data_IF_533160537864
#
_entry.id   IF_533160537864
#
_cell.length_a   1.000
_cell.length_b   1.000
_cell.length_c   1.000
_cell.angle_alpha   90.00
_cell.angle_beta   90.00
_cell.angle_gamma   90.00
#
_symmetry.space_group_name_H-M   'P 1'
#
loop_
_entity.id
_entity.type
_entity.pdbx_description
1 polymer ?
#
# COMPACT_ATOMS: atom_id res chain seq x y z
N UNK A 1 14.96 9.24 24.85
CA UNK A 1 13.72 8.50 23.75
C UNK A 1 13.64 8.98 22.36
N UNK A 2 14.97 8.77 21.69
CA UNK A 2 13.98 9.25 20.45
C UNK A 2 12.59 8.47 19.74
N UNK A 3 11.69 8.70 19.98
CA UNK A 3 10.46 8.82 19.55
C UNK A 3 10.53 8.76 18.44
N UNK A 4 10.38 7.56 17.38
CA UNK A 4 9.40 8.12 16.14
C UNK A 4 7.93 8.79 16.06
N UNK A 5 8.10 9.76 15.59
CA UNK A 5 6.23 10.41 15.72
C UNK A 5 5.17 9.69 14.66
N UNK A 6 4.45 10.13 14.50
CA UNK A 6 3.54 9.74 13.95
C UNK A 6 3.32 9.91 12.69
N UNK A 7 4.02 11.56 12.11
CA UNK A 7 4.51 11.91 10.75
C UNK A 7 5.54 11.08 9.81
N UNK A 8 6.46 10.61 10.66
CA UNK A 8 7.37 10.01 10.39
C UNK A 8 6.95 8.53 9.90
N UNK A 9 5.65 8.13 9.88
CA UNK A 9 4.92 7.12 9.01
C UNK A 9 4.45 7.16 8.61
N UNK A 10 4.22 6.09 7.56
CA UNK A 10 3.40 6.49 6.25
C UNK A 10 2.41 4.89 6.18
N UNK A 11 1.27 5.80 5.75
CA UNK A 11 0.21 4.55 5.20
C UNK A 11 -0.07 4.58 3.87
N UNK A 12 0.04 3.48 3.12
CA UNK A 12 -0.27 3.48 1.69
C UNK A 12 -1.44 2.71 1.23
N UNK A 13 -2.23 3.39 0.34
CA UNK A 13 -3.66 2.65 0.27
C UNK A 13 -3.83 2.75 -1.19
N UNK A 14 -4.78 1.59 -1.48
CA UNK A 14 -5.15 1.33 -2.73
C UNK A 14 -6.52 2.29 -3.46
N UNK A 15 -6.18 2.72 -4.67
CA UNK A 15 -7.03 3.64 -5.10
C UNK A 15 -8.37 3.31 -5.02
N UNK A 16 -9.00 2.28 -5.09
CA UNK A 16 -10.56 1.81 -4.28
C UNK A 16 -10.69 2.20 -2.99
N UNK A 17 -9.94 2.27 -1.98
CA UNK A 17 -9.84 2.39 -1.09
C UNK A 17 -10.43 4.07 -0.39
N UNK A 18 -10.16 5.36 -1.60
CA UNK A 18 -11.01 6.56 -1.31
C UNK A 18 -12.12 6.29 -1.37
N UNK A 19 -13.29 6.94 -0.12
CA UNK A 19 -14.40 7.09 -0.14
C UNK A 19 -14.74 8.55 -0.14
N UNK A 20 -16.02 8.98 0.12
CA UNK A 20 -16.84 10.11 0.52
C UNK A 20 -16.68 10.26 1.63
N UNK A 21 -15.93 10.95 2.67
CA UNK A 21 -15.79 11.05 3.81
C UNK A 21 -17.24 12.33 4.17
N UNK A 22 -17.55 12.66 5.40
CA UNK A 22 -17.77 13.86 6.08
C UNK A 22 -17.02 14.90 5.46
N UNK A 23 -15.90 15.30 5.44
CA UNK A 23 -15.40 16.26 5.29
C UNK A 23 -14.33 15.92 3.31
N UNK A 24 -15.13 15.72 2.66
CA UNK A 24 -14.60 15.20 1.65
C UNK A 24 -14.00 13.66 1.07
N UNK A 25 -13.58 13.74 -0.09
CA UNK A 25 -12.62 12.29 -0.94
C UNK A 25 -11.87 12.37 0.72
N UNK A 26 -11.72 11.04 1.12
CA UNK A 26 -10.78 10.56 2.01
C UNK A 26 -10.33 9.25 1.61
N UNK A 27 -9.73 8.39 2.95
CA UNK A 27 -9.19 7.43 2.67
C UNK A 27 -10.33 6.11 3.50
N UNK A 28 -10.55 5.16 3.80
CA UNK A 28 -11.22 4.25 4.81
C UNK A 28 -10.82 4.25 6.31
N UNK A 29 -9.34 3.73 5.96
CA UNK A 29 -8.50 3.51 6.80
C UNK A 29 -7.52 4.80 7.37
N UNK A 30 -7.99 5.59 7.25
CA UNK A 30 -7.23 7.13 7.65
C UNK A 30 -8.96 7.53 8.73
N UNK A 31 -10.26 7.08 8.09
CA UNK A 31 -11.25 7.31 8.82
C UNK A 31 -11.12 6.87 9.73
N UNK A 32 -10.79 5.73 10.03
CA UNK A 32 -10.89 4.61 11.40
C UNK A 32 -9.48 4.86 12.22
N UNK A 33 -8.81 5.08 11.69
CA UNK A 33 -7.76 4.99 12.29
C UNK A 33 -8.03 6.30 12.90
N UNK A 34 -8.57 7.67 13.06
CA UNK A 34 -9.26 9.18 13.11
C UNK A 34 -10.07 8.20 14.55
N UNK A 35 -11.05 7.69 14.47
CA UNK A 35 -11.73 7.10 15.08
C UNK A 35 -11.40 6.29 16.40
N UNK A 36 -10.26 6.02 16.16
CA UNK A 36 -9.61 5.43 17.27
C UNK A 36 -9.00 6.45 17.64
N UNK A 37 -8.88 7.97 17.65
CA UNK A 37 -8.34 8.92 18.15
C UNK A 37 -6.99 9.54 18.01
N UNK A 38 -6.90 8.60 16.76
CA UNK A 38 -5.15 9.27 15.99
C UNK A 38 -5.34 10.35 15.13
N UNK A 39 -4.03 11.06 15.22
CA UNK A 39 -4.63 12.27 14.40
C UNK A 39 -3.97 12.07 12.78
N UNK A 40 -4.86 12.81 12.08
CA UNK A 40 -4.54 11.83 10.62
C UNK A 40 -3.97 12.95 9.47
N UNK A 41 -3.34 12.89 8.90
CA UNK A 41 -3.08 13.91 7.33
C UNK A 41 -3.60 12.93 6.24
N UNK A 42 -4.07 12.69 5.93
CA UNK A 42 -5.05 12.55 4.34
C UNK A 42 -4.60 12.90 3.29
N UNK A 43 -3.71 12.89 2.69
CA UNK A 43 -2.81 13.00 1.17
C UNK A 43 -3.14 12.20 0.30
N UNK A 44 -4.77 11.14 0.37
CA UNK A 44 -5.11 10.27 -0.56
C UNK A 44 -6.31 11.86 -1.41
N UNK A 45 -7.07 12.71 -0.42
CA UNK A 45 -7.08 14.05 -1.35
C UNK A 45 -6.62 15.12 -1.91
N UNK A 46 -6.52 15.54 -3.24
CA UNK A 46 -5.82 16.05 -4.03
C UNK A 46 -5.30 17.58 -3.28
N UNK A 47 -6.52 17.79 -2.66
CA UNK A 47 -6.29 19.58 -2.27
C UNK A 47 -5.34 19.46 -1.16
N UNK A 48 -5.41 18.51 -0.14
CA UNK A 48 -5.09 18.08 0.97
C UNK A 48 -3.28 17.91 0.93
N UNK A 49 -2.98 17.50 -0.97
CA UNK A 49 -1.98 17.07 -0.69
C UNK A 49 -0.50 18.23 -1.11
N UNK A 50 -1.42 19.14 -1.23
CA UNK A 50 -0.80 20.56 -1.72
C UNK A 50 -0.59 21.67 -0.47
N UNK A 51 -0.56 20.74 1.03
CA UNK A 51 -0.37 21.57 1.97
C UNK A 51 0.76 20.04 2.99
N UNK A 52 1.90 20.56 3.24
CA UNK A 52 2.39 19.22 3.91
C UNK A 52 1.97 19.10 5.23
N UNK A 53 2.02 18.26 6.58
CA UNK A 53 0.98 17.87 7.46
C UNK A 53 2.23 18.66 8.43
N UNK A 54 1.32 19.68 9.38
CA UNK A 54 2.30 20.75 10.03
C UNK A 54 2.13 19.99 11.85
N UNK A 55 1.42 18.78 11.79
CA UNK A 55 1.04 18.82 13.27
C UNK A 55 1.93 17.88 13.40
N UNK A 56 2.92 17.12 13.91
CA UNK A 56 4.33 15.50 14.24
C UNK A 56 3.43 14.78 15.03
N UNK A 57 2.33 14.43 15.26
CA UNK A 57 1.63 13.86 15.30
C UNK A 57 0.45 13.28 14.49
N UNK A 58 0.42 13.91 13.38
CA UNK A 58 -0.47 13.39 12.02
C UNK A 58 0.40 12.37 11.75
N UNK A 59 -0.41 11.22 11.47
CA UNK A 59 -0.28 9.51 10.56
C UNK A 59 -0.44 10.16 9.26
N UNK A 60 0.59 10.20 7.94
CA UNK A 60 0.39 10.08 6.75
C UNK A 60 -0.28 9.16 6.01
N UNK A 61 -1.47 9.46 5.23
CA UNK A 61 -2.07 8.55 4.32
C UNK A 61 -2.04 9.12 2.89
N UNK A 62 -1.67 8.15 2.10
CA UNK A 62 -1.46 8.58 0.89
C UNK A 62 -2.00 7.06 -0.20
N UNK A 63 -2.42 7.50 -1.46
CA UNK A 63 -2.25 6.52 -2.47
C UNK A 63 -1.03 5.89 -2.96
N UNK A 64 -1.21 4.71 -3.41
CA UNK A 64 0.30 3.94 -3.66
C UNK A 64 0.81 5.07 -5.06
N UNK A 65 0.01 5.45 -6.08
CA UNK A 65 0.51 6.50 -6.78
C UNK A 65 0.99 7.27 -6.58
N UNK A 66 0.81 8.22 -5.58
CA UNK A 66 1.31 9.62 -4.95
C UNK A 66 2.40 9.38 -3.70
N UNK A 67 2.92 7.95 -3.07
CA UNK A 67 3.99 7.93 -2.72
C UNK A 67 5.11 7.70 -3.23
N UNK A 68 5.44 7.87 -4.36
CA UNK A 68 6.79 8.08 -4.84
C UNK A 68 7.47 9.02 -4.57
N UNK A 69 8.49 8.92 -4.19
CA UNK A 69 9.34 10.03 -3.61
C UNK A 69 9.03 10.45 -1.84
N UNK A 70 8.10 9.72 -1.48
CA UNK A 70 7.95 9.53 0.01
C UNK A 70 8.55 8.62 1.03
N UNK A 71 8.77 8.74 1.85
CA UNK A 71 9.45 7.76 2.59
C UNK A 71 8.86 7.92 3.92
N UNK A 72 9.08 6.83 4.83
CA UNK A 72 8.75 7.05 6.30
C UNK A 72 9.83 5.65 6.95
N UNK A 73 9.84 5.79 7.86
CA UNK A 73 10.53 5.26 9.13
C UNK A 73 9.75 4.28 9.48
N UNK A 74 8.67 4.08 9.52
CA UNK A 74 7.31 2.66 9.67
C UNK A 74 6.61 3.13 8.29
N UNK A 75 6.40 2.01 7.24
CA UNK A 75 5.60 2.48 6.01
C UNK A 75 4.66 0.72 6.92
N UNK A 76 3.22 1.20 6.35
CA UNK A 76 1.99 0.33 6.51
C UNK A 76 1.70 -0.02 4.55
N UNK A 77 1.58 -0.91 3.94
CA UNK A 77 0.82 -0.73 2.79
C UNK A 77 -0.37 -1.75 2.84
N UNK A 78 -1.92 -1.07 2.91
CA UNK A 78 -3.02 -1.84 3.05
C UNK A 78 -3.10 -1.94 1.79
N UNK A 79 -3.49 -3.57 1.73
CA UNK A 79 -4.48 -3.74 0.29
C UNK A 79 -3.73 -4.67 -0.60
N UNK A 80 -2.13 -4.43 -0.11
CA UNK A 80 -1.23 -4.39 -1.50
C UNK A 80 -1.76 -5.65 -2.24
N UNK A 81 -1.89 -6.38 -2.58
CA UNK A 81 -2.42 -7.36 -3.67
C UNK A 81 -3.71 -6.76 -4.16
N UNK A 82 -4.85 -5.86 -4.22
CA UNK A 82 -5.52 -4.83 -4.60
C UNK A 82 -4.85 -3.78 -5.68
N UNK A 83 -3.59 -3.33 -5.28
CA UNK A 83 -2.76 -2.72 -6.18
C UNK A 83 -2.13 -3.34 -7.33
N UNK A 84 -1.97 -4.59 -7.18
CA UNK A 84 -1.55 -5.54 -7.64
C UNK A 84 -2.08 -6.28 -9.13
N UNK A 85 -3.63 -6.64 -8.25
CA UNK A 85 -4.50 -7.22 -9.09
C UNK A 85 -5.02 -5.71 -10.41
N UNK A 86 -5.09 -4.45 -9.61
CA UNK A 86 -5.37 -3.43 -10.15
C UNK A 86 -4.55 -3.50 -11.72
N UNK A 87 -2.93 -3.58 -11.26
CA UNK A 87 -1.92 -3.11 -12.23
C UNK A 87 -2.09 -4.22 -13.46
N UNK A 88 -2.37 -5.32 -13.15
CA UNK A 88 -2.05 -6.30 -13.67
C UNK A 88 -3.34 -5.92 -14.59
N UNK A 89 -4.61 -5.62 -14.47
CA UNK A 89 -5.80 -5.52 -14.75
C UNK A 89 -5.81 -4.23 -15.61
N UNK A 90 -4.96 -3.40 -15.23
CA UNK A 90 -5.11 -2.00 -16.60
C UNK A 90 -4.02 -2.64 -17.49
N UNK A 91 -2.95 -2.73 -17.45
CA UNK A 91 -1.67 -3.21 -18.78
C UNK A 91 -2.28 -4.23 -19.34
N UNK A 92 -3.61 -5.10 -19.12
CA UNK A 92 -3.90 -6.06 -20.21
C UNK A 92 -5.36 -5.18 -20.76
N UNK A 93 -6.18 -4.01 -20.20
CA UNK A 93 -6.95 -2.94 -20.68
C UNK A 93 -6.09 -2.21 -21.98
N UNK A 94 -4.90 -1.56 -21.61
CA UNK A 94 -4.46 -1.02 -22.30
C UNK A 94 -3.87 -1.68 -23.38
N UNK A 95 -3.80 -3.08 -23.72
CA UNK A 95 -3.39 -3.61 -24.99
C UNK A 95 -1.92 -3.25 -25.39
N UNK A 96 -1.37 -3.11 -24.50
CA UNK A 96 0.01 -3.44 -24.76
C UNK A 96 0.51 -4.26 -24.99
N UNK A 97 1.93 -4.15 -26.53
CA UNK A 97 2.38 -4.91 -27.11
C UNK A 97 3.42 -5.79 -26.09
N UNK A 98 3.61 -7.17 -25.83
CA UNK A 98 4.64 -7.57 -25.42
C UNK A 98 5.16 -9.14 -27.04
N UNK A 99 5.83 -9.45 -26.73
CA UNK A 99 6.78 -10.12 -27.30
C UNK A 99 6.39 -11.78 -26.80
N UNK A 100 5.47 -12.54 -28.07
CA UNK A 100 4.83 -13.93 -27.38
C UNK A 100 6.01 -15.01 -27.54
N UNK A 101 7.66 -14.50 -28.18
CA UNK A 101 8.22 -15.75 -28.05
C UNK A 101 9.00 -15.65 -26.52
N UNK A 102 9.00 -14.29 -25.78
CA UNK A 102 9.89 -13.89 -24.83
C UNK A 102 8.89 -13.97 -23.74
N UNK A 103 7.61 -13.98 -23.43
CA UNK A 103 7.35 -14.00 -22.30
C UNK A 103 5.69 -14.29 -22.61
N UNK A 104 4.68 -15.24 -21.72
CA UNK A 104 3.20 -14.79 -22.11
C UNK A 104 1.90 -13.57 -21.84
N UNK A 105 1.08 -12.91 -21.95
CA UNK A 105 0.27 -11.93 -21.86
C UNK A 105 0.40 -12.05 -19.96
N UNK A 106 0.03 -13.49 -19.32
CA UNK A 106 -0.03 -13.05 -18.15
C UNK A 106 1.16 -12.45 -17.63
N UNK A 107 2.82 -13.65 -17.93
CA UNK A 107 3.54 -13.07 -17.13
C UNK A 107 4.15 -11.68 -18.06
N UNK A 108 3.67 -11.20 -18.41
CA UNK A 108 3.82 -9.13 -18.93
C UNK A 108 3.09 -8.76 -17.84
N UNK A 109 1.95 -8.71 -17.90
CA UNK A 109 0.75 -8.40 -17.03
C UNK A 109 1.70 -8.28 -15.82
N UNK A 110 1.73 -9.61 -15.16
CA UNK A 110 2.47 -9.75 -13.81
C UNK A 110 3.81 -8.82 -13.43
N UNK A 111 4.66 -8.99 -14.42
CA UNK A 111 5.94 -8.23 -14.51
C UNK A 111 5.50 -6.65 -14.56
N UNK A 112 4.23 -6.23 -14.82
CA UNK A 112 4.27 -4.92 -15.12
C UNK A 112 3.39 -4.61 -13.65
N UNK A 113 2.48 -5.32 -12.95
CA UNK A 113 2.32 -5.19 -11.76
C UNK A 113 3.38 -5.22 -10.34
N UNK A 114 4.49 -6.41 -10.52
CA UNK A 114 5.73 -6.06 -9.71
C UNK A 114 6.44 -5.04 -9.92
N UNK A 115 6.61 -3.97 -10.91
CA UNK A 115 7.11 -2.72 -10.88
C UNK A 115 6.52 -1.45 -10.05
N UNK A 116 5.21 -2.00 -10.22
CA UNK A 116 4.63 -1.15 -9.43
C UNK A 116 4.52 -0.99 -7.96
N UNK A 117 4.48 -2.61 -7.53
CA UNK A 117 4.42 -2.85 -5.97
C UNK A 117 5.96 -2.96 -5.64
N UNK A 118 6.85 -2.95 -6.25
CA UNK A 118 8.22 -2.42 -6.02
C UNK A 118 8.37 -1.10 -5.40
N UNK A 119 7.36 0.14 -5.59
CA UNK A 119 7.35 1.23 -5.57
C UNK A 119 6.77 1.63 -4.16
N UNK A 120 5.76 1.58 -3.20
CA UNK A 120 5.48 1.28 -1.53
C UNK A 120 6.37 0.60 -0.70
N UNK A 121 7.11 -0.66 -1.24
CA UNK A 121 7.44 -1.81 -0.91
C UNK A 121 9.15 -1.04 -0.70
N UNK A 122 9.43 -0.46 -1.42
CA UNK A 122 11.12 0.53 -1.03
C UNK A 122 10.93 2.06 -0.30
N UNK A 123 9.43 1.98 0.53
CA UNK A 123 9.25 3.44 1.17
C UNK A 123 9.83 3.60 2.54
N UNK A 124 10.24 2.37 3.07
CA UNK A 124 10.24 2.03 4.77
C UNK A 124 12.10 2.03 4.65
N UNK A 125 12.05 2.39 5.60
CA UNK A 125 13.45 3.06 6.06
C UNK A 125 14.07 2.18 7.18
N UNK A 126 12.96 1.45 8.13
CA UNK A 126 13.21 0.60 9.34
C UNK A 126 12.28 -0.48 8.99
N UNK A 127 10.56 -0.53 9.37
CA UNK A 127 9.94 -1.15 9.47
C UNK A 127 8.67 -0.97 8.60
N UNK A 128 8.54 -2.28 7.76
CA UNK A 128 8.07 -2.61 6.23
C UNK A 128 6.30 -3.65 7.15
N UNK A 129 5.55 -2.78 7.16
CA UNK A 129 3.86 -3.81 7.26
C UNK A 129 3.08 -3.97 6.25
N UNK A 130 2.78 -4.90 5.64
CA UNK A 130 2.32 -5.47 4.68
C UNK A 130 0.95 -5.84 4.56
N UNK A 131 -0.11 -5.20 4.38
CA UNK A 131 -1.97 -5.94 4.24
C UNK A 131 -2.40 -6.46 3.42
N UNK A 132 -2.24 -7.51 3.19
CA UNK A 132 -2.86 -8.22 2.16
C UNK A 132 -4.21 -8.83 2.13
N UNK A 133 -5.33 -9.23 1.28
CA UNK A 133 -6.56 -9.56 0.91
C UNK A 133 -6.37 -10.85 1.62
N UNK A 134 -7.33 -11.86 1.98
CA UNK A 134 -7.73 -12.80 2.34
C UNK A 134 -7.65 -13.81 1.01
N UNK A 135 -7.75 -13.28 0.28
CA UNK A 135 -7.51 -14.59 -1.24
C UNK A 135 -6.36 -14.63 -1.76
N UNK A 136 -6.35 -15.88 -1.89
CA UNK A 136 -5.23 -16.81 -2.67
C UNK A 136 -4.55 -15.78 -3.67
N UNK A 137 -3.75 -15.19 -4.43
CA UNK A 137 -2.82 -14.32 -5.54
C UNK A 137 -1.64 -14.96 -5.61
N UNK A 138 -0.94 -14.21 -6.91
CA UNK A 138 0.23 -14.11 -6.79
C UNK A 138 1.50 -13.44 -6.12
N UNK A 139 0.63 -12.31 -5.67
CA UNK A 139 1.95 -11.60 -4.78
C UNK A 139 1.96 -12.20 -3.26
N UNK A 140 0.87 -12.50 -2.82
CA UNK A 140 0.70 -13.27 -1.60
C UNK A 140 2.11 -14.34 -1.62
N UNK A 141 1.95 -15.51 -2.60
CA UNK A 141 2.38 -16.54 -2.94
C UNK A 141 3.89 -16.75 -2.98
N UNK A 142 4.16 -15.17 -3.17
CA UNK A 142 5.95 -14.83 -3.31
C UNK A 142 5.98 -13.99 -2.25
N UNK A 143 5.20 -13.22 -1.24
CA UNK A 143 5.54 -12.99 -0.14
C UNK A 143 5.50 -13.70 1.06
N UNK A 144 4.89 -14.85 0.68
CA UNK A 144 4.88 -16.33 1.84
C UNK A 144 6.13 -17.02 1.66
N UNK A 145 6.76 -17.43 0.24
CA UNK A 145 7.74 -17.58 0.58
C UNK A 145 8.80 -17.00 0.81
N UNK A 146 8.79 -15.51 0.90
CA UNK A 146 10.13 -14.72 1.36
C UNK A 146 10.17 -14.62 2.57
N UNK A 147 8.67 -14.94 3.39
CA UNK A 147 8.41 -14.86 5.08
C UNK A 147 9.55 -16.28 5.40
N UNK A 148 9.10 -17.59 4.88
CA UNK A 148 9.36 -18.88 4.90
C UNK A 148 10.90 -18.77 4.90
N UNK A 149 11.21 -18.16 3.53
CA UNK A 149 12.59 -18.25 3.55
C UNK A 149 13.90 -17.00 4.25
N UNK A 150 13.28 -16.16 5.07
CA UNK A 150 13.90 -15.01 6.14
C UNK A 150 13.19 -15.05 7.42
N UNK A 151 12.82 -15.87 7.76
CA UNK A 151 12.35 -15.87 9.28
C UNK A 151 12.86 -14.92 10.21
N UNK A 152 13.98 -14.66 10.43
CA UNK A 152 14.80 -13.77 11.23
C UNK A 152 14.15 -12.28 11.04
N UNK A 153 13.52 -12.36 9.82
CA UNK A 153 13.37 -10.98 9.21
C UNK A 153 11.55 -10.51 9.21
N UNK A 154 11.64 -11.58 8.38
CA UNK A 154 10.04 -11.43 8.19
C UNK A 154 8.97 -12.50 9.45
N UNK A 155 8.24 -11.26 9.99
CA UNK A 155 6.49 -12.13 10.38
C UNK A 155 5.64 -12.68 9.76
N UNK A 156 5.12 -13.03 9.34
CA UNK A 156 3.67 -13.78 9.24
C UNK A 156 3.07 -13.86 10.26
N UNK A 157 1.78 -13.06 9.93
CA UNK A 157 0.94 -12.73 10.90
C UNK A 157 -0.98 -13.26 10.26
N UNK A 158 -1.19 -14.15 10.67
CA UNK A 158 -2.84 -14.60 10.05
C UNK A 158 -3.42 -13.59 10.92
N UNK A 159 -4.16 -12.94 10.36
CA UNK A 159 -5.71 -12.52 10.91
C UNK A 159 -6.86 -13.02 11.14
N UNK A 160 -7.33 -13.36 12.41
CA UNK A 160 -8.75 -13.97 13.02
C UNK A 160 -9.71 -13.11 11.65
N UNK A 161 -10.75 -14.40 10.91
CA UNK A 161 -11.98 -13.58 10.16
C UNK A 161 -12.68 -12.84 11.40
N UNK A 162 -12.59 -11.60 11.15
CA UNK A 162 -13.86 -11.22 11.74
C UNK A 162 -15.37 -11.20 10.69
N UNK A 163 -16.40 -11.94 11.20
CA UNK A 163 -17.19 -12.12 10.61
C UNK A 163 -18.03 -10.68 10.46
N UNK A 164 -18.11 -10.46 9.12
CA UNK A 164 -19.25 -9.24 9.22
C UNK A 164 -20.33 -9.48 9.20
#
# INVERSE_FOLDING_TARGET
>A
KLGNFPVDMLACVPPGSVVRTAHGPGSAAAEAYAAMGGKVWDGTARDVREAYPTDREELRFVQYDSCRGLEGWSVVNYDLDQLWDYKARQWEAEGRDHDPLIETREEAAARHAARWVMIPLTRAIDTLVIGLGTAPGPLRSVLRRVADQHPDFVEWVELPHVET
#
